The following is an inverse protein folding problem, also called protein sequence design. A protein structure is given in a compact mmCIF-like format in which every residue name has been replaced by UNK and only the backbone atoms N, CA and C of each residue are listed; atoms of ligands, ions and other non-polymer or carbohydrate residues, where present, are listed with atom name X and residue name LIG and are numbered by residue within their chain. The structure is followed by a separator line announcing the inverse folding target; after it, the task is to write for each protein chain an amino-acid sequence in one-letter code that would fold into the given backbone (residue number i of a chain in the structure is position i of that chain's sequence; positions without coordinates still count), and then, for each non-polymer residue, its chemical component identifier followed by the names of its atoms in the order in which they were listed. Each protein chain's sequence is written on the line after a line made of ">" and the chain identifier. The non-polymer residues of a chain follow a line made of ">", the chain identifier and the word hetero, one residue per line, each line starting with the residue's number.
data_IF_149714107662
#
_entry.id   IF_149714107662
#
_cell.length_a   1.000
_cell.length_b   1.000
_cell.length_c   1.000
_cell.angle_alpha   90.00
_cell.angle_beta   90.00
_cell.angle_gamma   90.00
#
_symmetry.space_group_name_H-M   'P 1'
#
loop_
_entity.id
_entity.type
_entity.pdbx_description
1 polymer ?
#
# COMPACT_ATOMS: atom_id res chain seq x y z
N UNK A 1 9.27 3.08 0.39
CA UNK A 1 8.27 2.51 0.48
C UNK A 1 7.89 2.55 1.81
N UNK A 2 7.67 2.80 2.84
CA UNK A 2 7.38 2.99 4.11
C UNK A 2 6.33 1.49 4.74
N UNK A 3 5.74 0.89 5.39
CA UNK A 3 5.24 -0.34 5.21
C UNK A 3 4.77 -0.65 6.64
N UNK A 4 3.94 -1.75 6.55
CA UNK A 4 3.69 -2.22 7.98
C UNK A 4 4.55 -3.18 8.71
N UNK A 5 5.27 -3.92 7.33
CA UNK A 5 5.99 -4.90 8.17
C UNK A 5 7.63 -4.23 8.28
N UNK A 6 8.28 -4.77 9.59
CA UNK A 6 9.81 -4.25 9.19
C UNK A 6 10.84 -4.00 8.03
N UNK A 7 11.61 -3.42 7.82
CA UNK A 7 11.81 -2.01 8.57
C UNK A 7 11.39 -0.85 8.85
N UNK A 8 11.96 -0.31 10.50
CA UNK A 8 11.56 1.08 11.17
C UNK A 8 11.74 2.13 10.01
N UNK A 9 13.01 1.90 9.50
CA UNK A 9 13.51 2.89 8.57
C UNK A 9 13.07 3.02 7.02
N UNK A 10 12.01 2.16 6.84
CA UNK A 10 11.68 2.01 5.83
C UNK A 10 12.39 1.47 4.87
N UNK A 11 12.13 0.90 3.46
CA UNK A 11 12.66 0.21 2.34
C UNK A 11 13.05 1.50 1.44
N UNK A 12 14.07 1.53 0.85
CA UNK A 12 14.82 2.18 -0.31
C UNK A 12 15.73 1.42 -1.28
N UNK A 13 15.26 2.25 -2.36
CA UNK A 13 15.88 1.65 -4.31
C UNK A 13 14.46 0.77 -4.24
N UNK A 14 14.67 0.39 -5.84
CA UNK A 14 13.69 -0.47 -6.51
C UNK A 14 14.41 -2.19 -6.15
N UNK A 15 15.74 -2.27 -6.14
CA UNK A 15 15.76 -3.72 -5.39
C UNK A 15 15.68 -4.57 -4.16
N UNK A 16 15.72 -3.79 -3.26
CA UNK A 16 14.79 -3.61 -1.81
C UNK A 16 13.26 -3.22 -1.87
N UNK A 17 12.71 -2.90 -2.22
CA UNK A 17 11.72 -2.38 -2.28
C UNK A 17 10.92 -4.13 -3.15
N UNK A 18 11.38 -4.47 -4.02
CA UNK A 18 11.21 -5.62 -4.77
C UNK A 18 11.08 -7.08 -3.92
N UNK A 19 12.39 -6.66 -2.83
CA UNK A 19 11.85 -7.99 -2.09
C UNK A 19 11.12 -7.89 -1.22
N UNK A 20 10.11 -7.13 -0.84
CA UNK A 20 9.35 -6.73 0.27
C UNK A 20 8.00 -7.66 -0.32
N UNK A 21 8.13 -7.68 -1.67
CA UNK A 21 6.46 -7.95 -2.12
C UNK A 21 6.02 -10.14 -2.18
N UNK A 22 7.43 -10.89 -2.10
CA UNK A 22 7.12 -12.27 -2.68
C UNK A 22 5.95 -12.50 -1.65
N UNK A 23 6.38 -12.32 -0.31
CA UNK A 23 6.06 -13.13 0.79
C UNK A 23 4.22 -12.21 1.05
N UNK A 24 4.20 -11.19 0.93
CA UNK A 24 2.85 -10.74 0.99
C UNK A 24 2.09 -11.43 -0.14
N UNK A 25 3.19 -11.79 -1.73
CA UNK A 25 2.16 -12.84 -2.58
C UNK A 25 1.69 -14.12 -2.68
N UNK A 26 2.45 -14.75 -1.41
CA UNK A 26 2.34 -16.30 -0.99
C UNK A 26 1.09 -16.12 -0.14
N UNK A 27 1.25 -15.08 0.91
CA UNK A 27 0.21 -14.91 1.51
C UNK A 27 -1.38 -14.78 0.59
N UNK A 28 -1.47 -13.27 -0.16
CA UNK A 28 -2.47 -13.62 -0.70
C UNK A 28 -2.64 -14.80 -1.15
N UNK A 29 -2.23 -15.54 -2.46
CA UNK A 29 -2.68 -16.52 -2.24
C UNK A 29 -3.18 -17.56 -2.00
N UNK A 30 -2.89 -17.28 -0.48
CA UNK A 30 -3.94 -18.52 0.54
C UNK A 30 -5.41 -17.61 0.24
N UNK A 31 -6.00 -17.01 -0.08
CA UNK A 31 -7.34 -16.18 -0.27
C UNK A 31 -7.56 -14.60 0.55
N UNK A 32 -6.35 -14.68 0.65
CA UNK A 32 -6.13 -12.92 1.25
C UNK A 32 -6.50 -12.00 0.35
N UNK A 33 -7.51 -11.03 1.16
CA UNK A 33 -7.90 -9.60 0.64
C UNK A 33 -6.55 -8.75 0.26
N UNK A 34 -6.78 -7.71 -0.46
CA UNK A 34 -5.95 -6.34 -0.90
C UNK A 34 -7.04 -5.62 -2.04
N UNK A 35 -8.33 -5.37 -1.46
CA UNK A 35 -9.14 -4.55 -2.32
C UNK A 35 -9.32 -3.51 -2.33
N UNK A 36 -9.33 -2.64 -3.27
CA UNK A 36 -9.60 -0.89 -2.80
C UNK A 36 -10.96 -0.85 -2.54
N UNK A 37 -11.25 -0.24 -1.39
CA UNK A 37 -12.56 0.72 -0.52
C UNK A 37 -12.62 1.99 -1.83
N UNK A 38 -11.74 2.73 -1.31
CA UNK A 38 -12.25 4.14 -1.66
C UNK A 38 -10.50 4.75 -2.26
N UNK A 39 -10.66 5.45 -3.01
CA UNK A 39 -9.09 6.31 -3.45
C UNK A 39 -9.79 7.40 -4.05
N UNK A 40 -9.02 8.52 -3.36
CA UNK A 40 -8.64 9.81 -4.38
C UNK A 40 -7.63 10.06 -4.80
N UNK A 41 -7.74 11.12 -5.96
CA UNK A 41 -6.37 11.32 -6.24
C UNK A 41 -6.70 12.93 -6.76
N UNK A 42 -5.11 13.37 -6.45
CA UNK A 42 -5.13 14.69 -6.59
C UNK A 42 -3.70 14.80 -7.94
N UNK A 43 -3.74 15.32 -8.89
CA UNK A 43 -3.05 15.47 -9.78
C UNK A 43 -2.16 16.82 -9.96
N UNK A 44 -1.09 17.40 -10.26
CA UNK A 44 -0.77 18.36 -10.69
C UNK A 44 -0.18 17.76 -12.49
N UNK A 45 0.44 19.04 -13.28
CA UNK A 45 1.37 19.12 -14.36
C UNK A 45 2.41 17.42 -14.17
N UNK A 46 3.65 18.22 -12.95
CA UNK A 46 4.51 16.81 -12.99
C UNK A 46 4.40 16.23 -11.92
N UNK A 47 3.62 16.38 -10.90
CA UNK A 47 3.27 15.40 -9.85
C UNK A 47 1.87 15.20 -9.59
N UNK A 48 1.69 14.06 -8.73
CA UNK A 48 0.54 14.06 -7.93
C UNK A 48 0.11 12.92 -6.81
N UNK A 49 -0.78 12.59 -5.90
CA UNK A 49 -0.50 11.89 -5.00
C UNK A 49 -1.71 11.21 -4.65
N UNK A 50 -2.32 10.15 -4.58
CA UNK A 50 -3.62 9.21 -4.06
C UNK A 50 -3.53 8.86 -3.11
N UNK A 51 -4.56 8.75 -2.43
CA UNK A 51 -4.78 7.98 -1.17
C UNK A 51 -5.67 7.22 -1.21
N UNK A 52 -5.69 6.17 -0.54
CA UNK A 52 -6.98 5.00 -0.54
C UNK A 52 -7.50 4.43 1.07
N UNK A 53 -8.32 3.69 0.99
CA UNK A 53 -8.58 2.52 2.08
C UNK A 53 -8.74 1.41 1.29
N UNK A 54 -8.18 0.05 1.79
CA UNK A 54 -7.93 -0.70 1.06
C UNK A 54 -8.99 -2.07 2.41
N UNK A 55 -9.60 -3.08 1.94
CA UNK A 55 -9.49 -4.37 2.69
C UNK A 55 -8.54 -5.05 2.83
N UNK A 56 -7.67 -5.17 3.65
CA UNK A 56 -6.59 -6.04 3.64
C UNK A 56 -6.50 -7.15 4.52
N UNK A 57 -6.65 -8.42 4.67
CA UNK A 57 -6.57 -9.34 5.53
C UNK A 57 -7.01 -10.67 5.06
N UNK A 58 -6.90 -11.87 5.90
CA UNK A 58 -7.27 -12.90 5.37
C UNK A 58 -9.15 -12.61 5.90
N UNK A 59 -9.42 -14.09 5.32
CA UNK A 59 -11.34 -14.36 5.55
C UNK A 59 -11.43 -14.07 6.79
N UNK A 60 -10.62 -14.74 8.34
CA UNK A 60 -10.89 -15.02 9.15
C UNK A 60 -10.43 -13.75 9.53
N UNK A 61 -9.70 -13.08 9.74
CA UNK A 61 -9.09 -11.57 10.37
C UNK A 61 -10.14 -10.42 9.76
N UNK A 62 -10.66 -10.78 8.74
CA UNK A 62 -11.96 -9.57 8.16
C UNK A 62 -13.31 -10.00 8.23
N UNK A 63 -13.72 -10.97 9.06
CA UNK A 63 -14.63 -11.69 9.62
C UNK A 63 -14.65 -11.31 11.29
N UNK A 64 -13.48 -11.20 11.24
CA UNK A 64 -13.25 -11.13 13.36
C UNK A 64 -13.11 -9.34 13.52
N UNK A 65 -12.51 -8.67 12.47
CA UNK A 65 -12.61 -7.24 11.87
C UNK A 65 -13.14 -6.74 10.79
N UNK A 66 -14.28 -6.39 10.33
CA UNK A 66 -14.88 -6.30 9.34
C UNK A 66 -14.53 -4.47 8.99
N UNK A 67 -14.22 -3.72 9.77
CA UNK A 67 -14.15 -2.06 9.39
C UNK A 67 -12.07 -2.48 9.45
N UNK A 68 -11.63 -3.60 9.74
CA UNK A 68 -10.14 -3.62 9.45
C UNK A 68 -9.98 -2.74 8.00
N UNK A 69 -9.40 -1.56 8.11
CA UNK A 69 -8.35 -0.60 6.99
C UNK A 69 -7.50 -0.68 6.58
N UNK A 70 -6.61 -0.80 5.56
CA UNK A 70 -5.09 -0.80 5.49
C UNK A 70 -4.99 0.97 4.67
N UNK A 71 -4.55 1.92 4.99
CA UNK A 71 -4.65 3.15 4.25
C UNK A 71 -3.14 2.87 3.58
N UNK A 72 -3.46 3.53 2.63
CA UNK A 72 -2.29 3.55 1.15
C UNK A 72 -2.28 5.04 0.79
N UNK A 73 -1.06 5.84 0.66
CA UNK A 73 -0.53 6.67 0.05
C UNK A 73 0.33 6.60 -0.54
N UNK A 74 0.07 7.30 -2.45
CA UNK A 74 0.86 6.94 -2.83
C UNK A 74 1.68 8.59 -3.76
N UNK A 75 2.68 8.40 -3.77
CA UNK A 75 3.37 9.38 -4.22
C UNK A 75 3.83 9.24 -6.01
N UNK A 76 4.00 9.98 -7.03
CA UNK A 76 3.73 10.01 -8.57
C UNK A 76 4.80 10.99 -8.80
N UNK A 77 5.17 10.83 -9.93
CA UNK A 77 6.06 11.41 -10.58
C UNK A 77 5.98 11.54 -12.26
N UNK A 78 5.61 12.52 -12.90
CA UNK A 78 5.64 12.13 -14.05
C UNK A 78 7.24 12.59 -15.06
N UNK A 79 7.54 11.25 -15.61
CA UNK A 79 8.55 11.08 -16.09
C UNK A 79 9.08 11.05 -17.60
N UNK A 80 9.19 11.28 -18.58
CA UNK A 80 9.01 11.27 -20.44
C UNK A 80 7.82 10.59 -20.34
N UNK A 81 6.93 11.93 -20.16
CA UNK A 81 5.03 11.77 -20.42
C UNK A 81 4.71 10.35 -19.52
N UNK A 82 5.41 9.14 -18.78
CA UNK A 82 4.82 8.07 -17.70
C UNK A 82 5.07 8.56 -16.50
N UNK A 83 3.73 7.89 -15.55
CA UNK A 83 3.77 8.33 -14.23
C UNK A 83 4.57 6.98 -13.20
N UNK A 84 5.57 7.21 -12.79
CA UNK A 84 5.92 6.84 -11.87
C UNK A 84 5.52 6.62 -10.44
N UNK A 85 5.62 5.87 -9.66
CA UNK A 85 5.50 5.67 -8.42
C UNK A 85 7.19 6.13 -7.56
N UNK A 86 7.01 7.17 -7.05
CA UNK A 86 8.43 7.71 -6.38
C UNK A 86 7.74 7.82 -4.21
N UNK A 87 6.94 7.16 -4.13
CA UNK A 87 6.91 6.95 -2.45
C UNK A 87 5.34 6.53 -2.34
N UNK A 88 5.19 5.42 -1.55
CA UNK A 88 4.28 4.65 -1.10
C UNK A 88 4.63 4.91 0.05
N UNK A 89 3.12 4.72 1.16
CA UNK A 89 2.87 4.42 2.26
C UNK A 89 2.12 3.32 3.13
N UNK A 90 1.98 2.52 3.75
CA UNK A 90 1.21 2.01 4.19
C UNK A 90 1.06 1.41 5.76
N UNK A 91 -0.04 1.72 6.34
CA UNK A 91 -0.68 1.86 7.76
C UNK A 91 -1.85 1.43 8.21
N UNK A 92 -2.02 0.52 9.16
CA UNK A 92 -2.95 0.78 9.86
C UNK A 92 -3.05 1.61 11.11
N UNK A 93 -4.29 1.83 11.05
CA UNK A 93 -4.76 2.98 12.51
C UNK A 93 -4.53 1.94 14.08
N UNK A 94 -3.57 2.39 14.91
CA UNK A 94 -3.59 2.22 16.43
C UNK A 94 -5.17 1.83 16.63
N UNK A 95 -5.53 0.30 17.69
CA UNK A 95 -6.87 0.01 17.90
C UNK A 95 -6.43 -0.70 19.02
N UNK A 96 -6.83 0.79 20.14
CA UNK A 96 -6.67 0.45 21.83
C UNK A 96 -7.53 -0.33 22.03
#
# INVERSE_FOLDING_TARGET
>A
MFDVPPPSDGVRGIDAYRETWPPFFTWQQQGASFDIVSMDVTTGADVAFAHALLRCGTQEELRADPENRLRLTVGLRKERGRWLVTHEHHSFPHKD
#
